data_IF_653099249273
#
_entry.id   IF_653099249273
#
_cell.length_a   1.000
_cell.length_b   1.000
_cell.length_c   1.000
_cell.angle_alpha   90.00
_cell.angle_beta   90.00
_cell.angle_gamma   90.00
#
_symmetry.space_group_name_H-M   'P 1'
#
loop_
_entity.id
_entity.type
_entity.pdbx_description
1 polymer ?
#
# COMPACT_ATOMS: atom_id res chain seq x y z
N UNK A 1 -1.33 10.56 -2.91
CA UNK A 1 0.30 10.29 -1.79
C UNK A 1 1.44 11.29 -2.10
N UNK A 2 2.11 11.90 -2.69
CA UNK A 2 3.06 13.03 -3.14
C UNK A 2 3.04 14.40 -2.28
N UNK A 3 1.51 14.93 -2.70
CA UNK A 3 0.85 16.04 -1.81
C UNK A 3 0.38 15.49 -0.64
N UNK A 4 0.03 14.44 0.01
CA UNK A 4 -0.43 14.19 1.16
C UNK A 4 -0.17 15.01 2.67
N UNK A 5 -0.49 15.67 3.28
CA UNK A 5 0.14 16.80 4.58
C UNK A 5 -0.18 15.65 5.51
N UNK A 6 0.28 15.66 6.74
CA UNK A 6 -0.41 15.73 7.86
C UNK A 6 -1.44 17.17 8.70
N UNK A 7 -1.75 16.51 9.80
CA UNK A 7 -2.86 18.06 9.92
C UNK A 7 -1.86 18.74 10.59
N UNK A 8 -0.61 18.73 10.83
CA UNK A 8 0.32 20.22 11.07
C UNK A 8 0.80 20.73 9.77
N UNK A 9 -0.17 20.55 8.19
CA UNK A 9 0.74 20.48 7.06
C UNK A 9 2.22 20.22 6.32
N UNK A 10 2.73 19.11 7.36
CA UNK A 10 3.84 19.00 6.91
C UNK A 10 3.75 17.75 5.99
N UNK A 11 4.71 17.19 5.27
CA UNK A 11 4.65 16.23 4.18
C UNK A 11 4.24 14.58 5.19
N UNK A 12 3.79 13.89 4.31
CA UNK A 12 3.46 13.10 5.32
C UNK A 12 4.01 11.54 4.80
N UNK A 13 4.52 11.38 3.87
CA UNK A 13 5.36 10.71 3.45
C UNK A 13 6.62 11.10 2.97
N UNK A 14 8.21 10.99 3.41
CA UNK A 14 9.33 11.41 2.38
C UNK A 14 9.33 10.61 1.28
N UNK A 15 10.67 11.12 0.06
CA UNK A 15 10.37 11.08 -0.61
C UNK A 15 10.72 9.59 -1.23
N UNK A 16 11.96 8.89 -0.42
CA UNK A 16 12.13 7.32 -0.38
C UNK A 16 11.44 6.38 0.21
N UNK A 17 10.27 6.86 0.53
CA UNK A 17 8.84 6.12 0.95
C UNK A 17 8.15 5.71 -0.54
N UNK A 18 7.60 7.13 -0.39
CA UNK A 18 7.36 6.95 -2.21
C UNK A 18 7.92 6.05 -3.08
N UNK A 19 9.45 6.22 -3.34
CA UNK A 19 9.98 5.47 -4.50
C UNK A 19 9.53 4.56 -4.51
N UNK A 20 9.69 3.21 -3.29
CA UNK A 20 9.53 2.03 -3.15
C UNK A 20 8.14 1.55 -3.31
N UNK A 21 6.67 2.47 -3.33
CA UNK A 21 5.39 2.78 -3.83
C UNK A 21 5.43 2.38 -5.01
N UNK A 22 6.42 3.57 -5.91
CA UNK A 22 6.30 3.34 -7.36
C UNK A 22 7.80 2.08 -8.04
N UNK A 23 8.48 1.18 -7.33
CA UNK A 23 9.18 0.02 -7.14
C UNK A 23 8.17 -1.08 -7.31
N UNK A 24 7.29 -1.10 -6.16
CA UNK A 24 5.95 -1.95 -6.14
C UNK A 24 5.04 -2.08 -7.13
N UNK A 25 4.48 -0.88 -8.22
CA UNK A 25 3.48 -0.72 -9.16
C UNK A 25 3.62 -1.90 -9.99
N UNK A 26 5.09 -2.25 -10.77
CA UNK A 26 4.67 -2.77 -11.90
C UNK A 26 4.72 -4.63 -11.34
N UNK A 27 4.41 -5.14 -9.88
CA UNK A 27 4.46 -6.14 -9.12
C UNK A 27 2.93 -5.78 -8.88
N UNK A 28 1.98 -5.60 -8.79
CA UNK A 28 0.82 -5.85 -8.29
C UNK A 28 -0.47 -6.36 -8.91
N UNK A 29 -1.37 -7.61 -8.41
CA UNK A 29 -1.59 -8.63 -9.15
C UNK A 29 -3.44 -7.12 -9.27
N UNK A 30 -4.02 -7.19 -9.64
CA UNK A 30 -4.92 -5.77 -9.99
C UNK A 30 -6.23 -6.49 -9.35
N UNK A 31 -6.48 -7.77 -9.24
CA UNK A 31 -7.54 -8.36 -8.71
C UNK A 31 -7.97 -8.80 -7.27
N UNK A 32 -6.21 -8.80 -6.77
CA UNK A 32 -5.84 -9.49 -5.43
C UNK A 32 -5.42 -8.27 -4.74
N UNK A 33 -4.90 -7.27 -5.14
CA UNK A 33 -3.52 -6.36 -4.43
C UNK A 33 -2.47 -7.12 -4.03
N UNK A 34 -2.01 -8.17 -4.27
CA UNK A 34 -0.96 -8.59 -3.55
C UNK A 34 0.17 -8.47 -4.53
N UNK A 35 1.76 -7.90 -4.11
CA UNK A 35 2.20 -8.23 -5.03
C UNK A 35 2.85 -9.46 -5.32
N UNK A 36 3.32 -9.60 -6.55
CA UNK A 36 3.98 -10.95 -7.03
C UNK A 36 4.20 -10.76 -8.41
N UNK A 37 5.19 -11.87 -8.75
CA UNK A 37 5.69 -12.20 -10.07
C UNK A 37 5.43 -11.68 -11.19
N UNK A 38 4.02 -12.56 -11.41
CA UNK A 38 3.15 -12.11 -12.77
C UNK A 38 1.68 -11.49 -12.57
N UNK A 39 2.29 -10.27 -12.05
CA UNK A 39 0.64 -9.13 -11.63
C UNK A 39 -0.48 -9.20 -12.90
N UNK A 40 -0.35 -9.88 -14.55
CA UNK A 40 -0.96 -10.10 -15.27
C UNK A 40 -1.68 -11.80 -15.23
N UNK A 41 -1.14 -12.65 -14.94
CA UNK A 41 -1.32 -14.23 -14.98
C UNK A 41 -1.85 -14.44 -13.21
N UNK A 42 -1.83 -15.52 -13.45
CA UNK A 42 -2.06 -16.36 -12.01
C UNK A 42 -1.06 -15.59 -10.74
N UNK A 43 -1.53 -14.95 -9.63
CA UNK A 43 -0.66 -14.41 -9.20
C UNK A 43 0.08 -15.21 -8.31
N UNK A 44 1.64 -15.39 -8.87
CA UNK A 44 2.59 -16.17 -7.68
C UNK A 44 2.65 -15.50 -6.78
N UNK A 45 2.61 -15.34 -5.09
CA UNK A 45 2.98 -13.58 -4.20
C UNK A 45 4.35 -14.13 -4.10
N UNK A 46 4.69 -12.91 -4.33
CA UNK A 46 6.34 -12.75 -4.00
C UNK A 46 6.20 -12.13 -2.22
N UNK A 47 7.36 -13.24 -1.92
CA UNK A 47 7.73 -13.09 -0.30
C UNK A 47 8.53 -11.56 -0.24
N UNK A 48 8.39 -11.07 1.11
CA UNK A 48 9.11 -10.05 1.62
C UNK A 48 10.63 -9.91 1.47
N UNK A 49 11.15 -11.34 1.60
CA UNK A 49 12.78 -11.76 1.40
C UNK A 49 13.21 -11.19 -0.21
N UNK A 50 12.29 -12.10 -1.06
CA UNK A 50 12.52 -11.64 -2.77
C UNK A 50 12.23 -10.09 -3.13
N UNK A 51 11.55 -9.95 -2.31
CA UNK A 51 11.15 -8.09 -2.80
C UNK A 51 12.12 -7.43 -2.06
N UNK A 52 12.85 -7.77 -0.90
CA UNK A 52 13.94 -6.78 -0.75
C UNK A 52 15.37 -7.03 -1.13
N UNK A 53 15.40 -8.39 -1.94
CA UNK A 53 16.40 -8.77 -2.67
C UNK A 53 16.18 -7.97 -3.77
N UNK A 54 15.21 -7.94 -4.60
CA UNK A 54 15.03 -7.70 -5.93
C UNK A 54 15.30 -5.83 -5.82
N UNK A 55 14.63 -5.27 -5.02
CA UNK A 55 14.91 -3.89 -4.50
C UNK A 55 16.41 -3.45 -3.84
N UNK A 56 17.33 -4.55 -3.49
CA UNK A 56 18.59 -4.24 -3.07
C UNK A 56 18.79 -4.15 -2.25
N UNK A 57 17.73 -4.65 -1.29
CA UNK A 57 17.83 -4.36 0.47
C UNK A 57 18.57 -5.25 1.21
N UNK A 58 19.73 -5.12 1.52
CA UNK A 58 20.08 -6.69 2.89
C UNK A 58 19.45 -7.53 3.57
N UNK A 59 18.74 -6.50 3.79
CA UNK A 59 17.92 -7.33 5.24
C UNK A 59 16.22 -6.95 4.99
N UNK A 60 15.06 -7.96 4.95
CA UNK A 60 14.06 -7.72 4.39
C UNK A 60 13.15 -6.91 5.55
N UNK A 61 13.88 -6.96 6.87
CA UNK A 61 12.97 -6.19 7.36
C UNK A 61 13.11 -4.70 7.74
N UNK A 62 14.66 -4.28 6.73
CA UNK A 62 14.63 -2.74 6.27
C UNK A 62 13.16 -2.52 4.95
N UNK A 63 12.82 -3.32 4.31
CA UNK A 63 11.88 -2.81 3.32
C UNK A 63 10.60 -3.07 4.25
N UNK A 64 10.37 -3.98 5.10
CA UNK A 64 9.18 -3.77 5.67
C UNK A 64 8.65 -2.95 6.85
N UNK A 65 9.75 -2.20 7.26
CA UNK A 65 9.62 -0.91 8.00
C UNK A 65 9.49 0.43 6.88
N UNK A 66 9.99 0.10 5.82
CA UNK A 66 10.08 1.00 4.63
C UNK A 66 8.05 0.78 4.28
N UNK A 67 7.35 -0.05 4.00
CA UNK A 67 6.06 -0.34 3.32
C UNK A 67 5.24 -0.09 4.80
N UNK A 68 5.34 -0.29 5.79
CA UNK A 68 4.44 0.17 7.47
C UNK A 68 4.35 1.26 7.54
N UNK A 69 5.91 1.99 7.44
CA UNK A 69 5.43 3.64 7.40
C UNK A 69 4.68 4.21 5.92
N UNK A 70 4.60 3.97 5.16
CA UNK A 70 3.79 4.60 4.02
C UNK A 70 2.54 4.56 4.26
N UNK A 71 2.07 5.94 4.30
CA UNK A 71 0.92 6.33 4.46
C UNK A 71 0.49 6.99 3.40
N UNK A 72 -1.33 6.85 3.29
CA UNK A 72 -2.59 7.55 2.85
C UNK A 72 -3.46 8.19 3.70
N UNK A 73 -3.68 8.95 3.90
CA UNK A 73 -4.93 9.34 4.73
C UNK A 73 -4.84 9.08 6.34
N UNK A 74 -3.65 9.67 6.74
CA UNK A 74 -3.23 8.31 7.87
C UNK A 74 -3.47 6.75 8.16
N UNK A 75 -3.60 5.98 6.84
CA UNK A 75 -3.82 4.70 7.00
C UNK A 75 -2.68 4.19 6.65
N UNK A 76 -2.34 3.36 6.64
CA UNK A 76 -1.87 2.33 6.07
C UNK A 76 -1.89 1.44 4.64
N UNK A 77 -0.66 2.06 3.56
CA UNK A 77 -0.67 1.88 2.23
C UNK A 77 -0.43 0.14 1.72
N UNK A 78 0.35 -0.32 2.77
CA UNK A 78 0.71 -1.54 2.91
C UNK A 78 0.32 -2.35 3.83
N UNK A 79 -0.17 -4.04 3.63
CA UNK A 79 -0.54 -4.57 4.48
C UNK A 79 -0.24 -6.18 4.20
N UNK A 80 0.71 -6.91 5.47
CA UNK A 80 2.02 -7.71 5.26
C UNK A 80 1.13 -8.79 6.29
N UNK A 81 0.85 -10.09 5.66
CA UNK A 81 0.38 -11.39 6.22
C UNK A 81 1.31 -12.27 6.42
N UNK A 82 1.44 -12.86 7.46
CA UNK A 82 2.00 -13.90 7.82
C UNK A 82 1.28 -15.08 8.12
N UNK A 83 1.69 -16.32 7.18
CA UNK A 83 0.52 -17.25 7.22
C UNK A 83 1.54 -18.68 7.53
N UNK A 84 2.20 -19.62 8.43
CA UNK A 84 2.57 -20.84 7.93
C UNK A 84 4.33 -20.69 7.24
N UNK A 85 4.91 -19.18 8.01
CA UNK A 85 6.23 -19.05 7.24
C UNK A 85 6.37 -18.40 5.89
N UNK A 86 5.25 -18.46 5.22
CA UNK A 86 4.93 -16.98 4.35
C UNK A 86 4.50 -15.91 4.55
N UNK A 87 5.51 -14.86 4.08
CA UNK A 87 4.91 -13.40 4.44
C UNK A 87 4.73 -12.95 2.92
N UNK A 88 3.43 -12.39 2.60
CA UNK A 88 2.77 -11.69 1.99
C UNK A 88 2.26 -10.35 1.95
N UNK A 89 2.96 -9.80 0.85
CA UNK A 89 2.45 -8.18 0.73
C UNK A 89 1.44 -7.96 -0.07
N UNK A 90 0.75 -6.55 0.41
CA UNK A 90 -0.96 -6.07 0.05
C UNK A 90 -0.90 -4.70 0.08
N UNK A 91 -1.19 -4.59 -1.01
CA UNK A 91 -1.39 -2.85 -1.14
C UNK A 91 -3.24 -3.06 -0.83
N UNK A 92 -3.27 -1.54 -0.89
CA UNK A 92 -4.41 -0.95 -0.02
C UNK A 92 -5.21 -0.75 -1.46
N UNK A 93 -6.52 -1.30 -1.38
CA UNK A 93 -7.58 -1.52 -2.79
C UNK A 93 -7.21 0.20 -3.47
N UNK A 94 -7.29 1.26 -2.72
CA UNK A 94 -7.66 2.68 -2.85
C UNK A 94 -5.95 3.27 -3.54
N UNK A 95 -5.41 2.79 -3.69
CA UNK A 95 -3.77 3.16 -3.79
C UNK A 95 -3.65 2.07 -5.47
N UNK A 96 -4.56 0.79 -5.34
CA UNK A 96 -3.95 -0.23 -6.53
C UNK A 96 -5.00 -0.21 -7.76
N UNK A 97 -6.03 0.74 -7.20
CA UNK A 97 -7.09 0.76 -8.54
C UNK A 97 -7.21 2.29 -8.72
N UNK A 98 -7.09 2.40 -9.69
CA UNK A 98 -7.41 3.85 -10.25
C UNK A 98 -8.92 3.96 -10.53
N UNK A 99 -9.77 2.74 -10.86
CA UNK A 99 -11.32 2.46 -11.78
C UNK A 99 -11.94 3.40 -10.13
N UNK A 100 -12.86 3.87 -10.94
CA UNK A 100 -14.19 4.53 -9.76
C UNK A 100 -14.76 3.61 -8.98
N UNK A 101 -14.65 2.61 -9.34
CA UNK A 101 -15.44 1.37 -8.57
C UNK A 101 -14.72 1.06 -7.44
N UNK A 102 -15.64 0.59 -6.10
CA UNK A 102 -15.73 0.30 -5.07
C UNK A 102 -14.77 -1.27 -4.83
N UNK A 103 -13.57 -1.30 -4.20
CA UNK A 103 -13.03 -2.47 -3.92
C UNK A 103 -13.76 -4.00 -3.44
N UNK A 104 -13.50 -5.03 -3.84
CA UNK A 104 -14.02 -5.89 -3.05
C UNK A 104 -13.68 -5.42 -1.67
N UNK A 105 -14.60 -6.53 -1.15
CA UNK A 105 -15.14 -6.67 0.34
C UNK A 105 -13.88 -7.12 1.19
N UNK A 106 -13.46 -8.11 0.62
CA UNK A 106 -12.53 -8.91 1.45
C UNK A 106 -11.29 -8.14 1.69
N UNK A 107 -10.96 -7.55 0.26
CA UNK A 107 -9.62 -6.86 0.21
C UNK A 107 -9.81 -5.44 1.29
N UNK A 108 -10.96 -4.94 1.68
CA UNK A 108 -11.27 -3.86 2.93
C UNK A 108 -10.51 -4.12 3.70
N UNK A 109 -11.46 -5.65 4.32
CA UNK A 109 -11.39 -5.82 5.88
C UNK A 109 -9.81 -5.96 6.13
N UNK A 110 -8.99 -6.14 5.08
CA UNK A 110 -7.01 -5.98 5.39
C UNK A 110 -6.43 -5.03 5.77
N UNK A 111 -7.64 -3.79 5.33
CA UNK A 111 -7.53 -2.39 5.82
C UNK A 111 -8.31 -1.75 6.48
N UNK A 112 -8.99 -1.91 7.61
CA UNK A 112 -10.19 -1.55 8.22
C UNK A 112 -10.51 0.24 8.21
N UNK A 113 -9.02 0.85 8.37
CA UNK A 113 -9.51 1.92 8.81
C UNK A 113 -9.56 3.01 7.56
N UNK A 114 -9.16 2.25 6.51
CA UNK A 114 -8.71 3.36 5.38
C UNK A 114 -9.73 3.56 4.70
N UNK A 115 -11.54 3.16 4.78
CA UNK A 115 -12.65 3.42 4.36
C UNK A 115 -12.94 5.14 4.84
N UNK A 116 -12.87 4.68 6.39
CA UNK A 116 -13.43 6.13 7.26
C UNK A 116 -12.49 7.49 6.75
N UNK A 117 -11.11 6.91 6.88
CA UNK A 117 -9.92 7.92 6.70
C UNK A 117 -10.34 8.94 5.47
N UNK A 118 -10.42 8.42 4.16
CA UNK A 118 -10.71 8.56 3.21
C UNK A 118 -12.11 9.55 3.23
N UNK A 119 -13.53 8.96 3.96
CA UNK A 119 -15.09 10.04 3.76
C UNK A 119 -14.58 10.83 4.67
N UNK A 120 -13.86 10.88 6.39
CA UNK A 120 -13.40 12.07 6.71
C UNK A 120 -12.54 13.23 6.14
N UNK A 121 -11.37 12.93 5.16
CA UNK A 121 -10.80 13.57 4.22
C UNK A 121 -11.91 14.43 2.99
N UNK A 122 -12.38 14.04 2.55
CA UNK A 122 -13.76 14.03 1.73
C UNK A 122 -14.22 15.35 2.56
N UNK A 123 -14.99 14.84 3.25
CA UNK A 123 -15.65 15.75 3.91
C UNK A 123 -15.00 16.90 4.50
N UNK A 124 -13.89 16.76 4.95
CA UNK A 124 -13.20 17.98 5.81
C UNK A 124 -12.71 19.36 4.24
N UNK A 125 -12.37 18.38 2.96
CA UNK A 125 -11.76 19.47 1.89
C UNK A 125 -13.58 19.91 1.56
N UNK A 126 -14.77 19.37 1.27
CA UNK A 126 -16.10 19.77 1.33
C UNK A 126 -16.90 21.15 2.03
N UNK A 127 -15.96 21.13 3.36
CA UNK A 127 -16.29 22.04 4.61
C UNK A 127 -15.21 23.33 4.27
N UNK A 128 -14.57 23.24 3.59
CA UNK A 128 -12.98 24.28 3.27
C UNK A 128 -13.50 25.40 2.49
N UNK A 129 -14.75 24.83 1.01
CA UNK A 129 -15.18 25.80 -0.40
C UNK A 129 -16.60 26.05 0.37
#
# INVERSE_FOLDING_TARGET
MYKAKNAKGKPMNRPKQLYITFMIMPFIHMKTNVICKHPRKEAEPLQLKELADMFGFEKPHHLKNKLINCMLYNTNVFAISEVKGYTRVFISPYVASRTGDKPEPHLITMFPHVTEAIKKEKEGKRKKH
#
